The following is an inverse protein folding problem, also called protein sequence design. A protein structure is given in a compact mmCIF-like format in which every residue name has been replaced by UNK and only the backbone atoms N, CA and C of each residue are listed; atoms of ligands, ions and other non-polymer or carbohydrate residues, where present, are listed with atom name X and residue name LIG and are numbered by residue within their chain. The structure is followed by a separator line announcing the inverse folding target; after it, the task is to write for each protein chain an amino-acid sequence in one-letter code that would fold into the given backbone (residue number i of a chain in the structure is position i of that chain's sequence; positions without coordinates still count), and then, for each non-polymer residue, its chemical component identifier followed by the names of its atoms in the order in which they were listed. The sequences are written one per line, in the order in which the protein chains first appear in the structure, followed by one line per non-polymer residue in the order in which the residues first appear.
data_IF_141960990738
#
_entry.id   IF_141960990738
#
_cell.length_a   1.000
_cell.length_b   1.000
_cell.length_c   1.000
_cell.angle_alpha   90.00
_cell.angle_beta   90.00
_cell.angle_gamma   90.00
#
_symmetry.space_group_name_H-M   'P 1'
#
loop_
_entity.id
_entity.type
_entity.pdbx_description
1 polymer ?
#
# COMPACT_ATOMS: atom_id res chain seq x y z
N UNK A 1 0.69 -11.43 -15.56
CA UNK A 1 -0.76 -11.72 -14.90
C UNK A 1 -2.14 -11.70 -15.76
N UNK A 2 -2.82 -13.34 -16.54
CA UNK A 2 -4.23 -13.19 -16.52
C UNK A 2 -4.49 -12.75 -15.95
N UNK A 3 -5.67 -12.04 -16.27
CA UNK A 3 -6.83 -11.34 -15.48
C UNK A 3 -7.80 -12.65 -15.28
N UNK A 4 -8.47 -13.64 -14.31
CA UNK A 4 -9.64 -13.92 -14.20
C UNK A 4 -10.64 -14.27 -15.15
N UNK A 5 -11.20 -15.05 -15.65
CA UNK A 5 -12.65 -15.06 -16.22
C UNK A 5 -13.48 -13.97 -15.15
N UNK A 6 -14.28 -13.27 -15.72
CA UNK A 6 -15.18 -12.18 -14.94
C UNK A 6 -14.41 -11.08 -14.10
N UNK A 7 -13.29 -11.14 -14.19
CA UNK A 7 -12.45 -9.66 -13.85
C UNK A 7 -12.85 -8.54 -14.54
N UNK A 8 -13.42 -7.57 -13.99
CA UNK A 8 -13.95 -6.51 -15.10
C UNK A 8 -13.37 -5.07 -13.88
N UNK A 9 -11.61 -5.00 -14.23
CA UNK A 9 -10.94 -3.56 -13.63
C UNK A 9 -11.77 -2.42 -13.79
N UNK A 10 -12.09 -2.47 -14.68
CA UNK A 10 -12.90 -1.52 -15.27
C UNK A 10 -13.78 -0.84 -13.95
N UNK A 11 -14.41 -1.99 -13.82
CA UNK A 11 -15.93 -1.86 -12.64
C UNK A 11 -15.30 -1.26 -11.48
N UNK A 12 -13.98 -2.20 -11.35
CA UNK A 12 -13.40 -1.47 -10.03
C UNK A 12 -12.91 -0.49 -9.74
N UNK A 13 -12.34 -0.02 -10.86
CA UNK A 13 -11.94 1.44 -10.89
C UNK A 13 -12.94 3.10 -10.63
N UNK A 14 -14.01 2.42 -11.79
CA UNK A 14 -15.13 2.99 -11.24
C UNK A 14 -15.67 3.27 -10.20
N UNK A 15 -15.85 2.11 -9.12
CA UNK A 15 -16.23 1.99 -7.57
C UNK A 15 -15.31 2.93 -6.82
N UNK A 16 -14.13 2.41 -7.06
CA UNK A 16 -13.17 3.73 -6.35
C UNK A 16 -12.66 4.65 -6.71
N UNK A 17 -12.81 5.03 -7.42
CA UNK A 17 -13.34 6.71 -8.31
C UNK A 17 -14.10 7.18 -7.40
N UNK A 18 -15.57 6.58 -6.90
CA UNK A 18 -16.52 7.83 -6.23
C UNK A 18 -16.32 7.52 -5.16
N UNK A 19 -15.04 7.66 -4.17
CA UNK A 19 -14.12 7.91 -3.20
C UNK A 19 -12.92 8.29 -3.21
N UNK A 20 -12.00 8.69 -4.49
CA UNK A 20 -11.17 9.44 -4.86
C UNK A 20 -10.04 10.13 -4.08
N UNK A 21 -11.35 10.85 -3.28
CA UNK A 21 -11.19 12.29 -2.45
C UNK A 21 -10.59 11.90 -0.84
N UNK A 22 -10.50 10.51 -0.71
CA UNK A 22 -10.31 10.24 0.57
C UNK A 22 -9.04 8.95 0.81
N UNK A 23 -8.51 8.49 -0.82
CA UNK A 23 -7.83 7.42 -0.63
C UNK A 23 -6.46 8.20 -0.31
N UNK A 24 -5.86 7.24 -0.05
CA UNK A 24 -4.36 7.08 0.12
C UNK A 24 -3.82 5.78 -0.32
N UNK A 25 -3.25 5.77 -1.47
CA UNK A 25 -2.55 4.53 -1.71
C UNK A 25 -0.94 4.34 -1.95
N UNK A 26 -0.17 3.41 -1.99
CA UNK A 26 1.11 3.18 -2.57
C UNK A 26 1.16 2.00 -3.69
N UNK A 27 2.36 2.26 -4.41
CA UNK A 27 2.46 1.41 -5.79
C UNK A 27 2.61 -0.02 -5.36
N UNK A 28 1.62 -0.66 -5.54
CA UNK A 28 1.84 -2.55 -5.23
C UNK A 28 3.01 -2.78 -6.86
N UNK A 29 3.64 -4.18 -6.71
CA UNK A 29 4.29 -4.87 -7.57
C UNK A 29 3.84 -5.41 -9.02
N UNK A 30 2.26 -5.24 -9.03
CA UNK A 30 1.47 -5.72 -10.51
C UNK A 30 0.78 -4.18 -10.39
N UNK A 31 1.08 -3.09 -9.81
CA UNK A 31 0.71 -1.99 -10.36
C UNK A 31 1.27 -1.11 -11.94
N UNK A 32 0.71 -0.86 -12.86
CA UNK A 32 1.29 0.17 -13.51
C UNK A 32 0.86 1.12 -13.94
N UNK A 33 1.70 1.78 -14.91
CA UNK A 33 1.04 2.69 -15.49
C UNK A 33 -0.58 3.35 -16.19
N UNK A 34 -0.62 2.30 -16.89
CA UNK A 34 -2.29 2.02 -16.74
C UNK A 34 -3.08 1.93 -16.01
N UNK A 35 -3.19 1.44 -14.53
CA UNK A 35 -3.85 1.15 -13.63
C UNK A 35 -4.16 2.96 -12.97
N UNK A 36 -2.68 3.54 -13.18
CA UNK A 36 -2.98 5.31 -12.68
C UNK A 36 -3.86 5.91 -13.72
N UNK A 37 -4.09 5.32 -15.07
CA UNK A 37 -4.52 6.33 -15.80
C UNK A 37 -6.38 5.61 -15.79
N UNK A 38 -6.43 5.07 -15.03
CA UNK A 38 -7.83 4.61 -14.41
C UNK A 38 -8.07 5.18 -13.52
N UNK A 39 -7.10 5.14 -12.69
CA UNK A 39 -8.30 5.67 -11.09
C UNK A 39 -7.71 7.32 -10.78
N UNK A 40 -8.60 7.82 -10.44
CA UNK A 40 -8.81 9.48 -9.82
C UNK A 40 -7.89 9.65 -8.65
N UNK A 41 -6.80 8.87 -8.55
CA UNK A 41 -6.04 9.55 -7.14
C UNK A 41 -4.74 9.35 -7.42
N UNK A 42 -3.95 9.61 -6.26
CA UNK A 42 -2.07 9.39 -6.61
C UNK A 42 -2.03 7.76 -6.08
N UNK A 43 -1.23 6.64 -6.90
CA UNK A 43 -1.03 5.08 -6.64
C UNK A 43 0.57 5.14 -6.48
N UNK A 44 1.16 6.42 -7.49
CA UNK A 44 2.76 5.24 -7.70
C UNK A 44 3.66 5.78 -7.13
N UNK A 45 3.34 6.18 -5.91
CA UNK A 45 3.90 6.64 -4.79
C UNK A 45 4.62 5.39 -3.73
N UNK A 46 5.90 4.85 -3.65
CA UNK A 46 6.38 3.68 -3.54
C UNK A 46 6.12 3.79 -1.82
N UNK A 47 6.09 4.92 -0.75
CA UNK A 47 5.60 4.69 0.14
C UNK A 47 5.34 6.38 0.75
N UNK A 48 4.62 5.81 1.49
CA UNK A 48 4.02 7.34 2.06
C UNK A 48 4.02 6.80 3.79
N UNK A 49 3.58 8.46 4.29
CA UNK A 49 3.69 8.08 6.15
C UNK A 49 2.82 8.98 6.79
N UNK A 50 1.92 8.30 8.06
CA UNK A 50 1.56 8.77 8.62
C UNK A 50 2.12 9.31 10.15
N UNK A 51 2.29 10.36 10.30
CA UNK A 51 2.74 11.20 11.93
C UNK A 51 1.34 11.18 12.68
N UNK A 52 1.91 10.45 14.19
CA UNK A 52 1.28 10.21 14.98
C UNK A 52 2.24 11.16 16.54
N UNK A 53 1.21 11.32 17.28
CA UNK A 53 2.00 12.28 18.13
C UNK A 53 3.30 11.85 18.77
N UNK A 54 3.81 10.33 18.60
CA UNK A 54 4.95 9.76 19.37
C UNK A 54 5.53 8.89 18.34
N UNK A 55 4.73 8.82 17.08
CA UNK A 55 5.69 7.32 16.37
C UNK A 55 5.23 8.09 15.16
N UNK A 56 5.45 7.14 14.12
CA UNK A 56 5.49 7.27 12.98
C UNK A 56 4.79 5.53 12.30
N UNK A 57 3.78 6.16 11.17
CA UNK A 57 3.53 4.36 10.53
C UNK A 57 4.40 4.59 9.01
N UNK A 58 4.85 4.18 8.87
CA UNK A 58 5.60 4.00 7.43
C UNK A 58 4.38 2.82 6.43
N UNK A 59 4.04 3.38 5.45
CA UNK A 59 2.92 2.54 4.39
C UNK A 59 3.69 2.06 3.48
N UNK A 60 3.87 1.01 3.05
CA UNK A 60 4.57 0.85 1.79
C UNK A 60 3.43 -0.52 1.24
N UNK A 61 3.98 -0.91 -0.04
CA UNK A 61 3.45 -2.38 -0.31
C UNK A 61 3.66 -3.41 0.16
N UNK A 62 5.45 -3.60 0.18
CA UNK A 62 5.85 -4.99 0.75
C UNK A 62 7.23 -5.69 -0.18
N UNK A 63 7.09 -5.37 -1.08
CA UNK A 63 8.27 -5.86 -2.11
C UNK A 63 9.25 -4.87 -2.18
N UNK A 64 9.13 -3.99 -1.83
CA UNK A 64 10.69 -2.68 -1.59
C UNK A 64 11.01 -2.66 -0.15
N UNK A 65 10.22 -2.72 0.45
CA UNK A 65 10.29 -2.73 2.14
C UNK A 65 9.10 -3.62 2.93
N UNK A 66 9.67 -4.42 3.59
CA UNK A 66 9.33 -5.59 4.05
C UNK A 66 9.85 -5.80 5.51
N UNK A 67 9.53 -7.47 5.61
CA UNK A 67 9.85 -7.81 6.73
C UNK A 67 11.48 -8.40 7.03
N UNK A 68 11.43 -8.58 5.75
CA UNK A 68 12.98 -9.04 5.46
C UNK A 68 14.07 -7.73 4.98
N UNK A 69 13.50 -6.54 4.67
CA UNK A 69 13.80 -5.36 4.22
C UNK A 69 13.28 -4.10 4.63
N UNK A 70 13.70 -4.15 6.18
CA UNK A 70 13.40 -2.57 7.17
C UNK A 70 13.67 -1.52 6.75
N UNK A 71 13.06 -0.27 6.22
CA UNK A 71 13.19 0.79 6.08
C UNK A 71 13.95 1.34 7.33
N UNK A 72 14.63 2.57 8.00
CA UNK A 72 15.12 3.15 8.95
C UNK A 72 14.03 3.75 9.88
N UNK A 73 13.17 3.35 10.88
CA UNK A 73 12.18 3.10 12.04
C UNK A 73 13.10 3.69 13.18
N UNK A 74 12.35 4.51 14.05
CA UNK A 74 12.55 4.86 15.45
C UNK A 74 11.52 3.71 16.15
N UNK A 75 12.12 3.12 17.45
CA UNK A 75 11.48 2.51 18.43
C UNK A 75 10.00 2.92 18.59
N UNK A 76 9.01 1.86 18.17
CA UNK A 76 7.45 1.64 18.09
C UNK A 76 7.12 2.88 16.75
N UNK A 77 7.81 3.16 15.89
CA UNK A 77 7.45 3.29 14.53
C UNK A 77 7.02 2.08 14.04
N UNK A 78 5.73 2.11 13.49
CA UNK A 78 4.95 0.86 12.93
C UNK A 78 5.40 0.70 11.07
N UNK A 79 5.65 -0.33 10.90
CA UNK A 79 5.46 -0.51 9.61
C UNK A 79 4.21 -1.20 9.00
N UNK A 80 3.40 -0.90 8.07
CA UNK A 80 2.41 -1.01 7.63
C UNK A 80 2.72 -1.86 5.93
N UNK A 81 2.17 -2.84 5.98
CA UNK A 81 2.71 -3.64 4.40
C UNK A 81 2.06 -4.80 4.06
N UNK A 82 1.58 -4.91 2.91
CA UNK A 82 0.90 -5.82 2.75
C UNK A 82 1.62 -7.16 1.51
N UNK A 83 1.81 -7.18 0.26
CA UNK A 83 2.19 -8.33 -0.71
C UNK A 83 2.35 -9.94 -0.65
N UNK A 84 2.48 -10.32 1.45
CA UNK A 84 2.42 -11.77 1.74
C UNK A 84 0.71 -12.32 1.42
N UNK A 85 -0.65 -11.52 1.60
CA UNK A 85 -1.55 -11.76 1.58
C UNK A 85 -1.77 -12.62 2.38
N UNK A 86 -1.13 -12.48 4.00
CA UNK A 86 -1.20 -12.67 5.20
C UNK A 86 -1.34 -11.96 6.46
N UNK A 87 -2.22 -11.93 7.49
CA UNK A 87 -2.50 -10.41 8.19
C UNK A 87 -1.69 -10.75 9.31
N UNK A 88 -0.97 -9.91 9.48
CA UNK A 88 0.10 -9.76 11.07
C UNK A 88 -0.18 -8.91 11.48
N UNK A 89 -0.25 -8.89 12.70
CA UNK A 89 -0.49 -7.63 13.59
C UNK A 89 0.33 -7.78 15.01
N UNK A 90 2.17 -7.50 15.08
CA UNK A 90 2.65 -8.38 16.18
C UNK A 90 3.74 -7.23 16.45
N UNK A 91 4.27 -7.05 17.50
CA UNK A 91 6.01 -6.16 17.97
C UNK A 91 6.73 -7.33 17.52
N UNK A 92 7.70 -6.89 16.70
CA UNK A 92 8.70 -7.60 16.11
C UNK A 92 10.57 -6.80 16.71
N UNK A 93 10.72 -6.90 17.64
CA UNK A 93 11.67 -6.09 18.27
C UNK A 93 11.31 -5.11 19.06
N UNK A 94 11.87 -3.63 18.83
CA UNK A 94 11.66 -2.43 19.01
C UNK A 94 10.64 -1.66 18.03
N UNK A 95 9.96 -2.37 17.06
CA UNK A 95 8.64 -2.28 16.40
C UNK A 95 7.76 -2.83 16.03
#
# INVERSE_FOLDING_TARGET
NALPEGYAPAKVAERLNEVAHKVIAVRGNCDSEVDQMLLHFPITAPWQQVLLEKQRLFLTHGHLFGPENLPALNQNDVLVYGHTHLPVAEQRGEI
#
